data_IF_125241612073
#
_entry.id   IF_125241612073
#
_cell.length_a   1.000
_cell.length_b   1.000
_cell.length_c   1.000
_cell.angle_alpha   90.00
_cell.angle_beta   90.00
_cell.angle_gamma   90.00
#
_symmetry.space_group_name_H-M   'P 1'
#
loop_
_entity.id
_entity.type
_entity.pdbx_description
1 polymer ?
#
# COMPACT_ATOMS: atom_id res chain seq x y z
N UNK A 1 -13.50 11.22 28.22
CA UNK A 1 -14.83 11.04 27.12
C UNK A 1 -14.81 12.45 26.47
N UNK A 2 -15.18 12.36 25.10
CA UNK A 2 -15.22 13.42 24.16
C UNK A 2 -16.44 14.06 24.58
N UNK A 3 -16.32 15.56 24.40
CA UNK A 3 -17.56 16.36 24.92
C UNK A 3 -17.91 17.12 23.16
N UNK A 4 -17.20 17.47 22.36
CA UNK A 4 -17.82 18.49 21.79
C UNK A 4 -17.67 17.63 20.08
N UNK A 5 -17.78 16.52 20.39
CA UNK A 5 -17.60 15.69 18.68
C UNK A 5 -18.49 15.90 18.00
N UNK A 6 -19.67 16.28 18.02
CA UNK A 6 -20.79 16.65 17.60
C UNK A 6 -20.84 18.26 16.78
N UNK A 7 -20.60 19.12 17.73
CA UNK A 7 -20.09 20.29 17.45
C UNK A 7 -18.87 20.52 16.50
N UNK A 8 -17.77 20.03 16.36
CA UNK A 8 -16.83 19.92 15.53
C UNK A 8 -16.88 19.21 14.49
N UNK A 9 -18.16 18.09 14.70
CA UNK A 9 -18.35 17.15 13.14
C UNK A 9 -19.07 18.54 12.36
N UNK A 10 -19.84 19.23 12.98
CA UNK A 10 -21.24 19.76 12.48
C UNK A 10 -19.98 21.25 11.90
N UNK A 11 -19.35 21.49 11.90
CA UNK A 11 -18.66 22.91 11.85
C UNK A 11 -17.83 22.50 10.51
N UNK A 12 -16.87 20.78 10.66
CA UNK A 12 -16.32 20.42 9.57
C UNK A 12 -17.70 20.41 8.07
N UNK A 13 -18.58 20.00 8.79
CA UNK A 13 -19.58 19.84 7.38
C UNK A 13 -20.12 21.11 6.71
N UNK A 14 -20.20 22.36 7.33
CA UNK A 14 -20.38 23.40 7.27
C UNK A 14 -19.61 24.00 6.22
N UNK A 15 -18.51 23.71 6.25
CA UNK A 15 -17.03 24.38 5.11
C UNK A 15 -16.98 23.66 4.49
N UNK A 16 -17.05 22.28 4.48
CA UNK A 16 -17.00 21.28 3.37
C UNK A 16 -18.84 21.60 2.59
N UNK A 17 -19.38 21.92 2.99
CA UNK A 17 -20.91 22.37 1.75
C UNK A 17 -20.77 23.52 1.45
N UNK A 18 -20.02 24.42 2.35
CA UNK A 18 -19.43 26.01 1.33
C UNK A 18 -18.82 25.87 0.09
N UNK A 19 -17.82 24.78 0.49
CA UNK A 19 -16.50 24.12 -0.80
C UNK A 19 -17.49 23.41 -1.61
N UNK A 20 -18.58 22.89 -1.42
CA UNK A 20 -19.05 22.09 -2.40
C UNK A 20 -20.37 23.19 -3.38
N UNK A 21 -20.40 24.15 -2.49
CA UNK A 21 -22.12 24.99 -3.24
C UNK A 21 -21.03 26.06 -4.19
N UNK A 22 -19.46 26.32 -4.26
CA UNK A 22 -18.83 27.10 -4.86
C UNK A 22 -17.45 26.26 -5.30
N UNK A 23 -17.52 25.72 -6.41
CA UNK A 23 -16.14 24.62 -6.64
C UNK A 23 -15.16 25.74 -7.63
N UNK A 24 -15.67 27.03 -7.95
CA UNK A 24 -15.06 28.09 -8.47
C UNK A 24 -14.59 29.30 -7.01
N UNK A 25 -13.38 28.85 -6.55
CA UNK A 25 -12.98 29.74 -6.01
C UNK A 25 -11.38 30.26 -6.25
N UNK A 26 -11.27 31.41 -5.97
CA UNK A 26 -9.94 32.48 -5.88
C UNK A 26 -9.22 32.49 -4.82
N UNK A 27 -8.53 31.90 -3.80
CA UNK A 27 -8.49 31.87 -2.30
C UNK A 27 -6.75 31.52 -2.25
N UNK A 28 -6.28 32.22 -1.47
CA UNK A 28 -4.59 31.94 -1.27
C UNK A 28 -4.90 30.35 -1.00
N UNK A 29 -3.77 29.32 -1.30
CA UNK A 29 -3.30 27.88 -1.76
C UNK A 29 -3.01 27.70 -0.27
N UNK A 30 -3.31 26.55 0.35
CA UNK A 30 -2.51 26.04 1.44
C UNK A 30 -1.20 24.99 1.35
N UNK A 31 -0.32 25.15 1.82
CA UNK A 31 0.74 23.93 0.98
C UNK A 31 0.99 23.04 2.78
N UNK A 32 0.27 21.93 2.80
CA UNK A 32 0.82 20.90 3.47
C UNK A 32 1.37 19.42 3.33
N UNK A 33 2.32 19.45 3.74
CA UNK A 33 3.21 17.96 3.74
C UNK A 33 2.74 17.04 4.41
N UNK A 34 1.83 15.75 4.42
CA UNK A 34 1.23 14.76 4.83
C UNK A 34 2.42 13.89 4.70
N UNK A 35 2.78 13.38 5.56
CA UNK A 35 3.88 12.15 6.11
C UNK A 35 3.05 10.61 7.03
N UNK A 36 3.47 9.48 6.23
CA UNK A 36 3.24 8.83 7.43
C UNK A 36 4.32 8.27 8.46
N UNK A 37 3.72 8.67 9.67
CA UNK A 37 4.76 7.82 10.82
C UNK A 37 5.16 6.56 10.65
N UNK A 38 6.47 5.94 10.43
CA UNK A 38 6.86 4.78 10.51
C UNK A 38 5.88 3.54 8.99
N UNK A 39 6.08 4.25 8.28
CA UNK A 39 5.22 3.70 6.98
C UNK A 39 5.45 2.33 6.90
N UNK A 40 7.21 2.06 6.30
CA UNK A 40 7.22 0.31 6.02
C UNK A 40 7.20 -0.50 7.33
N UNK A 41 7.44 0.10 8.56
CA UNK A 41 7.66 -0.80 10.17
C UNK A 41 5.57 -0.76 9.80
N UNK A 42 5.10 0.09 10.05
CA UNK A 42 3.40 -0.21 9.98
C UNK A 42 3.07 -0.93 9.14
N UNK A 43 3.33 -1.04 7.67
CA UNK A 43 3.19 -1.72 6.09
C UNK A 43 3.31 -3.48 7.06
N UNK A 44 4.92 -3.62 7.27
CA UNK A 44 4.91 -5.08 7.68
C UNK A 44 4.27 -5.17 8.94
N UNK A 45 3.85 -4.95 9.50
CA UNK A 45 3.35 -5.14 10.68
C UNK A 45 1.82 -5.72 10.45
N UNK A 46 0.66 -4.33 10.00
CA UNK A 46 -0.38 -5.02 9.30
C UNK A 46 -0.82 -6.08 8.31
N UNK A 47 0.51 -6.51 7.56
CA UNK A 47 0.22 -7.31 7.10
C UNK A 47 1.24 -8.43 7.03
N UNK A 48 1.87 -8.41 8.30
CA UNK A 48 2.43 -9.62 8.58
C UNK A 48 3.65 -10.20 7.70
N UNK A 49 4.16 -8.90 7.33
CA UNK A 49 5.39 -9.84 5.85
C UNK A 49 6.14 -10.14 6.67
N UNK A 50 6.92 -11.04 6.61
CA UNK A 50 7.94 -11.79 7.26
C UNK A 50 8.42 -12.85 6.22
N UNK A 51 10.20 -12.52 5.67
CA UNK A 51 10.30 -13.83 4.42
C UNK A 51 9.85 -14.87 4.51
N UNK A 52 9.83 -16.02 6.01
CA UNK A 52 8.98 -16.68 5.87
C UNK A 52 7.16 -17.09 5.55
N UNK A 53 7.23 -15.96 5.46
CA UNK A 53 5.57 -15.87 4.86
C UNK A 53 5.29 -15.78 3.55
N UNK A 54 6.14 -15.08 2.61
CA UNK A 54 6.65 -15.65 1.64
C UNK A 54 6.74 -16.74 1.15
N UNK A 55 5.62 -17.72 0.77
CA UNK A 55 5.50 -19.18 0.28
C UNK A 55 5.32 -19.18 -1.19
N UNK A 56 5.71 -20.05 -1.87
CA UNK A 56 5.39 -20.29 -3.19
C UNK A 56 3.97 -21.39 -3.11
N UNK A 57 2.84 -22.28 -3.79
CA UNK A 57 2.87 -23.34 -4.10
C UNK A 57 2.84 -24.74 -3.98
N UNK A 58 4.20 -24.88 -4.09
CA UNK A 58 4.52 -26.01 -3.72
C UNK A 58 4.77 -26.32 -2.25
N UNK A 59 5.42 -25.49 -1.46
CA UNK A 59 5.39 -24.84 0.00
C UNK A 59 4.16 -25.47 0.71
N UNK A 60 3.08 -24.53 -0.24
CA UNK A 60 1.69 -24.30 0.66
C UNK A 60 0.97 -25.82 0.29
N UNK A 61 1.07 -26.12 -0.47
CA UNK A 61 0.61 -28.14 -0.95
C UNK A 61 0.81 -28.67 0.39
N UNK A 62 2.04 -28.66 0.70
CA UNK A 62 2.37 -29.10 1.41
C UNK A 62 1.96 -29.01 3.05
N UNK A 63 1.63 -28.15 3.14
CA UNK A 63 1.27 -27.68 4.38
C UNK A 63 0.08 -28.30 5.12
N UNK A 64 0.06 -28.85 6.28
CA UNK A 64 -1.41 -29.30 7.36
C UNK A 64 -2.37 -28.69 7.12
N UNK A 65 -2.13 -27.65 7.10
CA UNK A 65 -3.26 -26.29 6.93
C UNK A 65 -3.75 -25.88 5.60
N UNK A 66 -3.51 -26.49 4.90
CA UNK A 66 -4.18 -26.49 2.93
C UNK A 66 -5.57 -27.29 2.68
N UNK A 67 -6.83 -26.68 3.17
CA UNK A 67 -7.97 -27.42 3.44
C UNK A 67 -8.74 -26.23 2.54
N UNK A 68 -9.95 -26.92 2.19
CA UNK A 68 -10.87 -26.22 1.35
C UNK A 68 -11.56 -25.21 2.65
N UNK A 69 -11.22 -23.64 1.97
CA UNK A 69 -11.51 -22.31 2.89
C UNK A 69 -10.46 -22.14 3.67
N UNK A 70 -8.88 -22.40 3.48
CA UNK A 70 -8.39 -22.08 4.09
C UNK A 70 -7.93 -20.10 4.05
N UNK A 71 -8.10 -19.35 4.67
CA UNK A 71 -8.46 -17.97 4.90
C UNK A 71 -6.58 -17.75 5.13
N UNK A 72 -6.02 -18.37 5.64
CA UNK A 72 -4.32 -17.80 6.13
C UNK A 72 -3.32 -16.99 4.81
N UNK A 73 -3.92 -17.30 3.23
CA UNK A 73 -2.84 -17.07 2.53
C UNK A 73 -3.43 -15.52 1.85
N UNK A 74 -2.63 -14.48 2.17
CA UNK A 74 -2.83 -13.50 1.47
C UNK A 74 -2.21 -13.06 0.43
N UNK A 75 -2.91 -12.71 -0.93
CA UNK A 75 -2.12 -12.31 -2.22
C UNK A 75 -2.15 -10.97 -2.27
N UNK A 76 -0.86 -10.43 -2.53
CA UNK A 76 -0.47 -9.74 -2.78
C UNK A 76 0.79 -9.34 -3.83
N UNK A 77 0.04 -8.37 -5.08
CA UNK A 77 0.94 -7.77 -6.05
C UNK A 77 2.47 -7.23 -5.69
N UNK A 78 3.44 -7.79 -6.57
CA UNK A 78 4.74 -6.44 -6.40
C UNK A 78 5.17 -6.28 -7.90
N UNK A 79 5.55 -5.28 -8.12
CA UNK A 79 6.47 -4.96 -9.37
C UNK A 79 7.89 -5.26 -9.32
N UNK A 80 8.15 -6.49 -9.91
CA UNK A 80 9.73 -6.56 -10.11
C UNK A 80 10.12 -5.56 -11.38
N UNK A 81 11.22 -4.76 -11.12
CA UNK A 81 11.75 -3.97 -12.36
C UNK A 81 13.58 -4.53 -12.57
N UNK A 82 13.84 -5.38 -13.15
CA UNK A 82 14.81 -5.67 -13.47
C UNK A 82 16.14 -4.85 -14.22
N UNK A 83 17.40 -5.07 -13.77
CA UNK A 83 17.97 -4.03 -14.97
C UNK A 83 18.20 -4.95 -16.10
N UNK A 84 17.75 -3.95 -17.23
CA UNK A 84 17.82 -4.59 -18.71
C UNK A 84 19.20 -3.78 -19.02
N UNK A 85 20.16 -4.91 -19.09
CA UNK A 85 21.31 -4.62 -20.10
C UNK A 85 21.05 -5.01 -21.47
N UNK A 86 20.85 -4.59 -22.41
CA UNK A 86 21.31 -4.50 -23.89
C UNK A 86 22.53 -5.16 -23.86
N UNK A 87 22.92 -6.23 -23.93
CA UNK A 87 24.00 -7.37 -24.56
C UNK A 87 23.79 -8.24 -25.31
N UNK A 88 24.09 -8.21 -26.37
CA UNK A 88 23.73 -8.91 -27.68
C UNK A 88 24.24 -10.39 -27.10
N UNK A 89 23.31 -11.37 -27.77
CA UNK A 89 23.47 -12.48 -26.70
C UNK A 89 24.61 -13.46 -27.67
N UNK A 90 24.99 -13.14 -28.40
CA UNK A 90 26.35 -13.73 -29.55
C UNK A 90 27.94 -13.14 -28.56
N UNK A 91 27.41 -12.13 -27.97
CA UNK A 91 28.97 -11.51 -27.25
C UNK A 91 29.16 -12.11 -26.56
N UNK A 92 28.72 -12.89 -25.71
CA UNK A 92 28.62 -13.85 -24.57
C UNK A 92 29.08 -14.84 -24.35
N UNK A 93 28.50 -15.26 -25.92
CA UNK A 93 28.91 -16.86 -26.33
C UNK A 93 30.78 -16.99 -27.15
N UNK A 94 31.36 -15.84 -26.59
CA UNK A 94 32.59 -15.94 -27.41
C UNK A 94 33.54 -15.56 -26.24
N UNK A 95 33.22 -15.37 -24.95
CA UNK A 95 33.96 -15.41 -23.95
C UNK A 95 34.28 -16.78 -22.51
N UNK A 96 33.53 -17.79 -23.51
CA UNK A 96 33.68 -19.02 -21.91
C UNK A 96 33.88 -20.11 -23.52
#
# INVERSE_FOLDING_TARGET
MVTNLDEVSNEIKKELEELKAHPLRLERPLIYHLDVGAMYPNIILTNRLQPCAMVDETTCAACDFNKPNAICQRSMTKQLVPPVILINRMRFAKEV
#
